data_IF_225913853131
#
_entry.id   IF_225913853131
#
_cell.length_a   1.000
_cell.length_b   1.000
_cell.length_c   1.000
_cell.angle_alpha   90.00
_cell.angle_beta   90.00
_cell.angle_gamma   90.00
#
_symmetry.space_group_name_H-M   'P 1'
#
loop_
_entity.id
_entity.type
_entity.pdbx_description
1 polymer ?
#
# COMPACT_ATOMS: atom_id res chain seq x y z
N UNK A 1 12.36 -18.99 -45.98
CA UNK A 1 12.95 -20.44 -44.48
C UNK A 1 14.60 -19.84 -44.20
N UNK A 2 14.32 -19.00 -43.46
CA UNK A 2 15.53 -18.77 -41.95
C UNK A 2 15.19 -18.12 -41.34
N UNK A 3 15.37 -18.67 -39.81
CA UNK A 3 15.12 -18.05 -38.34
C UNK A 3 14.01 -17.36 -38.34
N UNK A 4 13.07 -17.79 -37.10
CA UNK A 4 13.15 -18.51 -36.02
C UNK A 4 14.24 -18.03 -35.28
N UNK A 5 14.29 -16.98 -34.87
CA UNK A 5 14.71 -16.09 -33.21
C UNK A 5 13.81 -15.81 -32.24
N UNK A 6 13.01 -17.35 -32.34
CA UNK A 6 12.39 -16.80 -30.90
C UNK A 6 13.60 -16.77 -29.67
N UNK A 7 13.42 -15.26 -29.97
CA UNK A 7 13.36 -14.19 -28.81
C UNK A 7 12.74 -14.81 -27.55
N UNK A 8 12.78 -15.80 -26.64
CA UNK A 8 12.43 -16.06 -25.64
C UNK A 8 12.81 -14.42 -25.11
N UNK A 9 12.02 -13.42 -24.68
CA UNK A 9 12.66 -12.31 -24.09
C UNK A 9 11.84 -12.82 -22.71
N UNK A 10 12.62 -13.75 -21.63
CA UNK A 10 11.83 -14.02 -20.39
C UNK A 10 11.76 -12.60 -19.78
N UNK A 11 10.48 -11.97 -20.08
CA UNK A 11 10.11 -11.14 -19.16
C UNK A 11 10.43 -11.23 -18.08
N UNK A 12 10.87 -10.81 -17.24
CA UNK A 12 10.83 -10.89 -15.82
C UNK A 12 9.77 -9.96 -16.18
N UNK A 13 8.45 -10.52 -15.36
CA UNK A 13 7.09 -10.26 -15.23
C UNK A 13 7.24 -9.24 -14.21
N UNK A 14 7.35 -7.92 -14.99
CA UNK A 14 7.10 -6.73 -13.93
C UNK A 14 5.70 -6.41 -14.19
N UNK A 15 4.73 -7.21 -13.51
CA UNK A 15 3.77 -6.93 -12.74
C UNK A 15 3.81 -6.41 -11.53
N UNK A 16 3.05 -5.03 -11.15
CA UNK A 16 2.96 -4.03 -10.54
C UNK A 16 3.00 -5.22 -9.01
N UNK A 17 4.06 -4.62 -8.01
CA UNK A 17 3.89 -6.10 -6.42
C UNK A 17 3.00 -4.55 -5.76
N UNK A 18 2.34 -5.31 -4.68
CA UNK A 18 1.08 -5.00 -3.70
C UNK A 18 2.20 -5.24 -2.88
N UNK A 19 2.25 -3.39 -2.41
CA UNK A 19 2.84 -3.23 -0.87
C UNK A 19 1.99 -2.77 0.31
N UNK A 20 1.75 -3.72 1.36
CA UNK A 20 1.16 -3.36 2.36
C UNK A 20 1.09 -2.99 3.58
N UNK A 21 0.59 -1.89 3.78
CA UNK A 21 1.29 -0.48 5.28
C UNK A 21 0.46 -0.77 6.35
N UNK A 22 0.44 -1.11 7.10
CA UNK A 22 -0.47 -1.08 8.58
C UNK A 22 -0.33 0.37 9.11
N UNK A 23 -1.31 0.80 9.32
CA UNK A 23 -1.78 2.28 10.58
C UNK A 23 -2.80 1.42 11.32
N UNK A 24 -1.78 1.70 12.81
CA UNK A 24 -2.66 1.46 13.73
C UNK A 24 -3.35 2.59 14.04
N UNK A 25 -4.36 3.05 14.00
CA UNK A 25 -5.34 3.84 14.51
C UNK A 25 -6.30 3.71 15.78
N UNK A 26 -6.05 5.02 16.18
CA UNK A 26 -6.98 5.06 17.74
C UNK A 26 -8.33 5.14 17.38
N UNK A 27 -9.41 3.92 16.70
CA UNK A 27 -10.86 4.04 16.50
C UNK A 27 -11.28 3.82 17.65
N UNK A 28 -10.72 3.58 18.81
CA UNK A 28 -11.49 3.30 20.29
C UNK A 28 -10.35 4.10 21.23
N UNK A 29 -10.21 4.12 22.47
CA UNK A 29 -9.83 4.99 23.47
C UNK A 29 -9.92 6.32 23.43
N UNK A 30 -9.28 6.71 24.65
CA UNK A 30 -9.49 8.05 25.04
C UNK A 30 -9.10 9.04 23.73
N UNK A 31 -9.04 9.12 22.68
CA UNK A 31 -8.27 10.13 21.84
C UNK A 31 -8.94 9.70 20.19
N UNK A 32 -10.28 8.54 20.31
CA UNK A 32 -10.74 8.53 19.25
C UNK A 32 -11.07 9.32 18.08
N UNK A 33 -11.17 10.34 18.64
CA UNK A 33 -12.01 11.45 17.86
C UNK A 33 -10.94 12.12 17.33
N UNK A 34 -9.48 11.54 17.21
CA UNK A 34 -8.22 12.19 16.15
C UNK A 34 -8.53 11.17 15.11
N UNK A 35 -8.88 9.77 15.21
CA UNK A 35 -8.98 8.68 14.25
C UNK A 35 -8.95 9.43 12.92
N UNK A 36 -10.04 9.89 12.71
CA UNK A 36 -10.60 10.53 11.14
C UNK A 36 -9.62 11.43 10.27
N UNK A 37 -8.66 12.21 11.32
CA UNK A 37 -7.34 12.61 10.61
C UNK A 37 -6.15 11.67 10.60
N UNK A 38 -5.65 10.94 11.23
CA UNK A 38 -5.07 9.75 10.82
C UNK A 38 -4.61 8.94 9.80
N UNK A 39 -6.19 8.59 9.59
CA UNK A 39 -6.65 7.92 8.34
C UNK A 39 -7.18 8.63 7.54
N UNK A 40 -7.01 9.72 7.36
CA UNK A 40 -7.37 10.91 5.85
C UNK A 40 -5.92 11.00 5.35
N UNK A 41 -4.80 11.29 6.44
CA UNK A 41 -3.56 11.65 6.26
C UNK A 41 -2.95 10.17 5.65
N UNK A 42 -3.30 9.14 6.16
CA UNK A 42 -2.83 7.95 5.79
C UNK A 42 -3.04 8.10 4.42
N UNK A 43 -4.59 7.96 4.23
CA UNK A 43 -5.48 7.98 2.71
C UNK A 43 -4.11 8.75 1.66
N UNK A 44 -3.75 10.62 2.34
CA UNK A 44 -3.50 10.68 0.92
C UNK A 44 -1.92 9.95 1.10
N UNK A 45 -0.97 10.04 1.84
CA UNK A 45 0.41 9.11 1.46
C UNK A 45 -0.10 8.23 0.44
N UNK A 46 -0.65 7.05 1.01
CA UNK A 46 -1.27 5.82 -0.23
C UNK A 46 -1.44 6.77 -1.35
N UNK A 47 -2.23 7.75 -2.11
CA UNK A 47 -2.64 8.17 -3.20
C UNK A 47 -1.49 8.41 -3.38
N UNK A 48 -0.38 9.29 -3.27
CA UNK A 48 1.03 10.09 -3.71
C UNK A 48 1.81 8.90 -3.83
N UNK A 49 1.72 7.67 -3.11
CA UNK A 49 2.89 6.71 -3.33
C UNK A 49 2.24 6.05 -4.52
N UNK A 50 0.83 5.59 -4.94
CA UNK A 50 0.39 5.17 -5.97
C UNK A 50 0.49 5.74 -6.98
N UNK A 51 0.64 6.92 -7.04
CA UNK A 51 0.88 7.91 -8.17
C UNK A 51 2.24 8.15 -8.66
N UNK A 52 3.21 7.87 -7.97
CA UNK A 52 4.19 8.24 -7.98
C UNK A 52 5.31 6.97 -8.41
N UNK A 53 4.11 5.93 -8.30
CA UNK A 53 4.89 4.60 -8.44
C UNK A 53 4.11 3.40 -9.08
N UNK A 54 3.19 4.68 -10.03
CA UNK A 54 2.20 3.86 -10.96
C UNK A 54 3.34 2.92 -12.28
N UNK A 55 2.65 1.42 -12.03
CA UNK A 55 2.71 0.45 -12.81
C UNK A 55 4.02 -0.46 -12.51
N UNK A 56 4.89 0.29 -11.13
CA UNK A 56 6.12 -0.64 -10.74
C UNK A 56 5.12 -1.30 -8.97
N UNK A 57 4.48 -0.96 -8.55
CA UNK A 57 3.69 -1.21 -7.34
C UNK A 57 2.26 -0.79 -7.29
N UNK A 58 1.74 -1.63 -6.09
CA UNK A 58 0.21 -0.92 -5.78
C UNK A 58 0.26 -0.89 -4.66
N UNK A 59 0.11 0.05 -3.27
CA UNK A 59 0.42 0.20 -2.07
C UNK A 59 -0.98 -0.04 -1.27
N UNK A 60 -1.45 -0.65 -0.64
CA UNK A 60 -2.76 -0.63 0.18
C UNK A 60 -2.20 -0.76 1.29
N UNK A 61 -3.54 0.33 2.10
CA UNK A 61 -3.38 0.98 3.82
C UNK A 61 -3.94 -0.74 4.20
N UNK A 62 -3.28 -0.97 5.37
CA UNK A 62 -4.80 -2.04 6.34
C UNK A 62 -4.53 -0.97 7.88
N UNK A 63 -5.93 -0.59 7.44
CA UNK A 63 -6.07 0.16 9.16
C UNK A 63 -6.57 -0.77 10.23
N UNK A 64 -6.03 -0.64 11.27
CA UNK A 64 -6.90 -2.09 12.62
C UNK A 64 -6.69 -0.44 13.83
N UNK A 65 -7.69 -1.23 14.71
CA UNK A 65 -7.88 -0.18 16.19
C UNK A 65 -6.79 -0.26 17.03
N UNK A 66 -5.69 0.73 17.57
CA UNK A 66 -4.75 0.41 18.24
C UNK A 66 -5.62 0.76 19.67
N UNK A 67 -7.31 1.03 20.14
CA UNK A 67 -7.48 1.12 20.95
C UNK A 67 -6.89 2.09 21.84
N UNK A 68 -5.99 2.65 21.50
CA UNK A 68 -4.76 3.34 22.27
C UNK A 68 -4.13 2.88 24.03
N UNK A 69 -4.49 0.92 23.51
CA UNK A 69 -4.17 0.61 24.90
C UNK A 69 -2.35 0.08 25.01
N UNK A 70 -1.50 0.80 24.33
CA UNK A 70 -0.32 -0.10 24.44
C UNK A 70 -0.36 -1.63 24.38
N UNK A 71 -0.75 -2.42 23.86
CA UNK A 71 -0.59 -3.81 23.62
C UNK A 71 -0.20 -4.24 22.27
N UNK A 72 -0.57 -3.48 21.31
CA UNK A 72 -0.26 -3.64 20.04
C UNK A 72 0.83 -3.08 19.05
#
# INVERSE_FOLDING_TARGET
MVALFSLGMLACVGGSQTVKIGLLSPQTGPIAQYAPGFEDAGNVAIAELNATHDGDFVFELIVADSGCDGTQ
#
